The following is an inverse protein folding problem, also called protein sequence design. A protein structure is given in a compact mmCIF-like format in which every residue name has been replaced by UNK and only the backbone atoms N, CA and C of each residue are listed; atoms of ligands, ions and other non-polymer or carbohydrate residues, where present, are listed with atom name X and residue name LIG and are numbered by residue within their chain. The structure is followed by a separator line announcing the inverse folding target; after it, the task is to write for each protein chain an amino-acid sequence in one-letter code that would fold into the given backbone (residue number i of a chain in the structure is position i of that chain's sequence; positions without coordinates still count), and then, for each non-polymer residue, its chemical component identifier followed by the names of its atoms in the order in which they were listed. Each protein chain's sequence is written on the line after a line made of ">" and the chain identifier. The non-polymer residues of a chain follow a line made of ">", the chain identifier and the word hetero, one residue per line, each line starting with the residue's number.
data_IF_957129629739
#
_entry.id   IF_957129629739
#
_cell.length_a   1.000
_cell.length_b   1.000
_cell.length_c   1.000
_cell.angle_alpha   90.00
_cell.angle_beta   90.00
_cell.angle_gamma   90.00
#
_symmetry.space_group_name_H-M   'P 1'
#
loop_
_entity.id
_entity.type
_entity.pdbx_description
1 polymer ?
#
# COMPACT_ATOMS: atom_id res chain seq x y z
N UNK A 1 1.91 -5.61 -4.92
CA UNK A 1 2.99 -5.77 -3.95
C UNK A 1 3.90 -6.33 -5.14
N UNK A 2 5.42 -5.89 -4.73
CA UNK A 2 6.46 -5.64 -5.80
C UNK A 2 7.27 -7.29 -6.23
N UNK A 3 6.80 -7.89 -7.49
CA UNK A 3 6.67 -9.34 -7.93
C UNK A 3 8.26 -10.27 -7.51
N UNK A 4 9.22 -9.29 -7.30
CA UNK A 4 10.44 -9.79 -6.89
C UNK A 4 10.64 -9.66 -5.36
N UNK A 5 11.24 -11.42 -4.68
CA UNK A 5 10.94 -11.45 -3.28
C UNK A 5 12.13 -10.57 -2.46
N UNK A 6 13.17 -10.31 -3.12
CA UNK A 6 14.25 -9.42 -2.68
C UNK A 6 13.69 -8.06 -2.16
N UNK A 7 12.28 -7.37 -2.46
CA UNK A 7 12.26 -6.22 -2.46
C UNK A 7 10.79 -6.62 -1.15
N UNK A 8 10.30 -7.69 -0.80
CA UNK A 8 9.67 -7.54 0.14
C UNK A 8 10.12 -8.18 1.05
N UNK A 9 11.15 -8.11 1.50
CA UNK A 9 12.03 -8.88 2.92
C UNK A 9 11.96 -8.23 4.04
N UNK A 10 11.17 -7.10 3.97
CA UNK A 10 11.27 -6.37 5.41
C UNK A 10 10.54 -6.87 6.11
N UNK A 11 10.86 -7.37 8.02
CA UNK A 11 10.25 -8.07 8.63
C UNK A 11 8.63 -6.96 8.64
N UNK A 12 7.98 -8.46 9.50
CA UNK A 12 6.81 -7.81 9.39
C UNK A 12 6.33 -7.05 10.97
N UNK A 13 7.27 -7.22 12.15
CA UNK A 13 7.27 -6.00 13.03
C UNK A 13 7.15 -4.70 12.44
N UNK A 14 8.38 -4.58 11.47
CA UNK A 14 8.77 -2.87 11.03
C UNK A 14 7.45 -2.62 10.04
N UNK A 15 7.13 -3.56 9.05
CA UNK A 15 5.82 -3.68 8.37
C UNK A 15 4.88 -2.65 9.45
N UNK A 16 4.70 -3.33 10.03
CA UNK A 16 3.21 -2.82 11.18
C UNK A 16 3.44 -1.77 11.84
N UNK A 17 4.76 -1.41 12.46
CA UNK A 17 5.24 -0.42 12.78
C UNK A 17 4.86 0.99 12.10
N UNK A 18 5.43 0.89 10.81
CA UNK A 18 5.27 1.66 9.46
C UNK A 18 4.13 2.03 9.04
N UNK A 19 2.98 1.02 8.88
CA UNK A 19 1.56 1.01 9.06
C UNK A 19 0.97 2.36 10.49
N UNK A 20 1.34 1.64 11.22
CA UNK A 20 0.72 2.08 12.81
C UNK A 20 1.07 3.95 12.34
N UNK A 21 2.27 3.80 12.35
CA UNK A 21 2.47 5.13 11.99
C UNK A 21 1.92 6.33 11.35
N UNK A 22 1.33 5.88 10.13
CA UNK A 22 1.05 6.53 8.89
C UNK A 22 -0.61 6.57 9.66
N UNK A 23 -1.04 5.65 9.77
CA UNK A 23 -2.64 5.53 10.26
C UNK A 23 -3.61 6.26 9.48
N UNK A 24 -3.09 6.03 7.96
CA UNK A 24 -3.82 6.18 6.96
C UNK A 24 -3.72 5.46 5.70
N UNK A 25 -4.86 5.20 4.75
CA UNK A 25 -4.43 4.52 3.44
C UNK A 25 -5.87 3.98 2.98
N UNK A 26 -5.70 3.45 1.89
CA UNK A 26 -6.68 3.38 0.69
C UNK A 26 -7.12 1.84 1.27
N UNK A 27 -8.70 1.46 1.78
CA UNK A 27 -9.43 0.29 1.68
C UNK A 27 -9.96 0.60 0.76
N UNK A 28 -9.83 -0.64 -0.17
CA UNK A 28 -10.29 -1.75 -1.20
C UNK A 28 -11.17 -2.55 -0.94
N UNK A 29 -12.24 -3.09 -1.58
CA UNK A 29 -12.79 -4.30 -1.85
C UNK A 29 -13.69 -4.26 -2.96
N UNK A 30 -14.11 -5.57 -3.53
CA UNK A 30 -14.99 -5.75 -4.65
C UNK A 30 -16.35 -5.04 -4.40
N UNK A 31 -17.16 -4.45 -5.56
CA UNK A 31 -18.73 -4.02 -5.68
C UNK A 31 -19.13 -4.60 -6.45
N UNK A 32 -20.47 -4.32 -7.27
CA UNK A 32 -20.68 -5.14 -7.66
C UNK A 32 -20.50 -4.94 -8.87
N UNK A 33 -20.14 -3.51 -8.86
CA UNK A 33 -19.96 -2.97 -10.33
C UNK A 33 -18.17 -2.76 -10.68
N UNK A 34 -17.57 -3.42 -9.72
CA UNK A 34 -16.25 -3.10 -9.88
C UNK A 34 -15.81 -2.90 -8.40
N UNK A 35 -14.08 -2.57 -8.50
CA UNK A 35 -13.75 -2.58 -7.53
C UNK A 35 -13.59 -1.22 -7.12
N UNK A 36 -14.00 -0.70 -5.21
CA UNK A 36 -14.44 0.16 -4.92
C UNK A 36 -12.98 0.56 -3.95
N UNK A 37 -12.97 1.76 -3.69
CA UNK A 37 -11.86 2.89 -3.04
C UNK A 37 -11.90 3.91 -2.46
N UNK A 38 -11.62 3.88 -0.88
CA UNK A 38 -11.74 4.89 0.08
C UNK A 38 -10.44 5.21 0.86
N UNK A 39 -10.01 6.34 0.91
CA UNK A 39 -9.13 6.87 1.51
C UNK A 39 -9.59 6.98 3.28
N UNK A 40 -8.92 6.29 4.27
CA UNK A 40 -9.48 6.38 5.43
C UNK A 40 -8.13 6.56 6.17
N UNK A 41 -8.32 7.26 7.30
CA UNK A 41 -8.07 6.63 8.77
C UNK A 41 -8.08 5.57 9.64
N UNK A 42 -7.20 4.81 9.70
CA UNK A 42 -7.19 3.77 11.06
C UNK A 42 -6.83 3.66 12.21
N UNK A 43 -6.83 2.91 12.82
CA UNK A 43 -5.95 2.12 14.26
C UNK A 43 -6.09 0.45 14.10
N UNK A 44 -4.64 0.22 14.35
CA UNK A 44 -4.74 -1.16 13.83
C UNK A 44 -4.84 -1.26 15.72
N UNK A 45 -4.80 -3.13 16.32
CA UNK A 45 -4.75 -3.29 17.53
C UNK A 45 -3.24 -3.94 17.73
N UNK A 46 -2.98 -3.88 19.03
CA UNK A 46 -1.79 -4.14 19.38
C UNK A 46 -1.10 -5.74 18.78
N UNK A 47 -2.30 -6.93 18.25
CA UNK A 47 -1.29 -7.74 17.31
C UNK A 47 -1.97 -7.89 16.11
N UNK A 48 -2.30 -7.01 15.84
CA UNK A 48 -2.42 -6.52 14.10
C UNK A 48 -3.74 -7.61 13.49
N UNK A 49 -4.35 -8.11 14.05
CA UNK A 49 -5.35 -8.90 13.97
C UNK A 49 -6.31 -8.49 13.31
N UNK A 50 -6.75 -6.65 13.59
CA UNK A 50 -7.85 -6.36 12.92
C UNK A 50 -7.33 -4.88 13.13
N UNK A 51 -8.68 -3.85 12.24
CA UNK A 51 -8.18 -2.34 12.45
C UNK A 51 -9.23 -1.68 12.64
N UNK A 52 -9.52 -0.78 12.99
CA UNK A 52 -10.99 0.37 13.34
C UNK A 52 -10.50 1.32 12.13
N UNK A 53 -11.81 1.17 10.92
CA UNK A 53 -11.27 2.48 10.39
C UNK A 53 -12.35 3.64 10.78
N UNK A 54 -12.13 4.75 9.68
CA UNK A 54 -13.53 5.88 9.59
C UNK A 54 -13.40 6.08 8.04
N UNK A 55 -15.35 5.41 8.10
CA UNK A 55 -15.54 5.58 6.84
C UNK A 55 -16.59 6.46 6.90
N UNK A 56 -17.34 7.42 6.13
CA UNK A 56 -19.04 7.80 5.47
C UNK A 56 -19.60 7.44 6.09
N UNK A 57 -21.37 7.08 6.19
CA UNK A 57 -22.01 6.26 6.06
C UNK A 57 -22.39 6.38 4.44
N UNK A 58 -22.32 7.66 3.63
CA UNK A 58 -22.38 7.30 2.18
C UNK A 58 -21.40 6.93 1.24
N UNK A 59 -20.73 6.75 1.73
CA UNK A 59 -19.37 5.93 1.30
C UNK A 59 -19.53 4.83 1.01
N UNK A 60 -19.61 4.76 -0.81
CA UNK A 60 -19.93 3.12 -1.56
C UNK A 60 -19.77 2.05 -0.70
N UNK A 61 -18.30 1.57 -0.41
CA UNK A 61 -17.92 1.15 1.03
C UNK A 61 -18.61 0.86 2.03
N UNK A 62 -19.39 1.63 2.32
CA UNK A 62 -20.36 1.49 3.82
C UNK A 62 -21.54 0.93 3.21
N UNK A 63 -22.12 0.82 2.13
CA UNK A 63 -23.41 0.71 1.44
C UNK A 63 -23.15 -0.76 0.60
N UNK A 64 -21.72 -1.32 0.82
CA UNK A 64 -21.45 -2.47 -0.20
C UNK A 64 -21.93 -3.72 0.58
N UNK A 65 -22.69 -4.88 0.49
CA UNK A 65 -22.86 -6.10 1.24
C UNK A 65 -21.82 -6.47 2.12
N UNK A 66 -21.87 -6.23 2.99
CA UNK A 66 -20.39 -6.44 4.44
C UNK A 66 -21.14 -7.94 5.12
N UNK A 67 -20.29 -8.79 5.29
CA UNK A 67 -18.77 -8.58 5.51
C UNK A 67 -18.35 -9.06 3.82
N UNK A 68 -17.02 -8.24 3.57
CA UNK A 68 -16.28 -9.13 2.40
C UNK A 68 -14.84 -8.68 2.66
N UNK A 69 -13.79 -9.28 1.96
CA UNK A 69 -12.23 -9.50 1.71
C UNK A 69 -12.37 -8.06 1.59
N UNK A 70 -11.59 -7.59 2.05
CA UNK A 70 -10.82 -6.33 1.91
C UNK A 70 -9.14 -6.46 1.76
N UNK A 71 -8.82 -5.29 1.23
CA UNK A 71 -7.22 -4.38 1.06
C UNK A 71 -7.10 -2.97 1.81
N UNK A 72 -6.20 -3.11 2.76
CA UNK A 72 -5.50 -1.57 3.18
C UNK A 72 -4.16 -1.15 2.96
N UNK A 73 -4.13 -0.73 2.17
CA UNK A 73 -2.33 -0.08 1.31
C UNK A 73 -2.34 0.71 2.06
N UNK A 74 -1.11 1.17 2.62
CA UNK A 74 -0.82 1.91 3.10
C UNK A 74 0.47 2.16 2.53
N UNK A 75 0.36 3.41 2.01
CA UNK A 75 1.74 4.17 1.23
C UNK A 75 2.97 4.76 1.89
N UNK A 76 4.18 4.95 1.58
CA UNK A 76 5.46 5.76 2.53
C UNK A 76 5.55 6.98 1.17
N UNK A 77 6.99 7.63 0.93
CA UNK A 77 7.02 8.47 0.33
C UNK A 77 7.74 7.62 -0.49
N UNK A 78 7.72 8.38 -2.33
CA UNK A 78 7.90 7.61 -3.58
C UNK A 78 8.94 8.57 -4.16
N UNK A 79 10.33 7.89 -4.96
CA UNK A 79 10.71 8.91 -5.73
C UNK A 79 11.09 8.09 -7.16
N UNK A 80 11.03 8.73 -8.04
CA UNK A 80 11.56 8.77 -9.54
C UNK A 80 13.23 8.36 -9.55
N UNK A 81 13.68 7.14 -10.06
CA UNK A 81 15.25 7.29 -10.66
C UNK A 81 15.55 7.08 -11.57
N UNK A 82 16.07 8.01 -12.28
CA UNK A 82 16.87 8.02 -13.67
C UNK A 82 17.34 7.19 -14.06
N UNK A 83 17.91 6.72 -15.18
CA UNK A 83 18.86 5.88 -15.46
C UNK A 83 20.05 6.75 -15.81
N UNK A 84 19.92 7.81 -16.45
CA UNK A 84 20.98 8.47 -16.11
C UNK A 84 21.88 8.66 -14.83
N UNK A 85 21.28 8.62 -13.09
CA UNK A 85 22.46 8.33 -12.14
C UNK A 85 22.87 7.28 -11.91
N UNK A 86 22.55 5.77 -12.77
CA UNK A 86 23.32 4.92 -12.87
C UNK A 86 25.05 4.86 -13.62
N UNK A 87 25.25 6.10 -14.20
CA UNK A 87 26.46 6.34 -14.74
C UNK A 87 26.08 6.23 -16.25
N UNK A 88 27.16 6.36 -16.97
CA UNK A 88 27.05 6.98 -18.32
C UNK A 88 26.56 5.42 -18.94
N UNK A 89 25.56 5.93 -20.63
CA UNK A 89 25.09 4.40 -21.07
C UNK A 89 26.20 3.59 -21.39
N UNK A 90 27.09 4.14 -21.92
CA UNK A 90 28.59 3.32 -22.49
C UNK A 90 28.37 1.76 -21.71
N UNK A 91 28.71 2.66 -20.31
CA UNK A 91 29.30 1.68 -18.82
C UNK A 91 28.05 0.53 -18.37
N UNK A 92 27.03 1.16 -18.17
CA UNK A 92 25.86 0.52 -17.66
C UNK A 92 24.64 0.50 -19.03
N UNK A 93 24.55 -0.48 -20.05
CA UNK A 93 23.47 -0.72 -20.78
C UNK A 93 22.12 -1.12 -19.99
N UNK A 94 21.30 -1.53 -20.47
CA UNK A 94 20.43 -2.38 -20.17
C UNK A 94 19.73 -1.31 -18.60
N UNK A 95 19.70 -0.33 -18.30
CA UNK A 95 18.95 0.81 -17.53
C UNK A 95 18.09 1.12 -17.87
N UNK A 96 16.64 1.01 -17.26
CA UNK A 96 15.34 1.43 -17.19
C UNK A 96 14.79 2.67 -16.09
N UNK A 97 14.06 3.44 -16.26
CA UNK A 97 13.51 4.17 -15.52
C UNK A 97 13.13 3.78 -14.52
N UNK A 98 13.00 4.11 -13.33
CA UNK A 98 12.06 3.40 -12.19
C UNK A 98 11.51 4.26 -11.01
N UNK A 99 11.14 3.82 -10.31
CA UNK A 99 10.62 4.45 -8.44
C UNK A 99 10.75 3.51 -7.80
N UNK A 100 11.73 4.57 -6.14
CA UNK A 100 11.64 3.71 -4.97
C UNK A 100 10.28 4.28 -4.22
N UNK A 101 9.93 3.18 -3.98
CA UNK A 101 8.36 3.27 -2.36
C UNK A 101 8.59 2.31 -2.01
N UNK A 102 7.78 2.95 -0.85
CA UNK A 102 7.24 1.94 0.33
C UNK A 102 5.85 1.60 0.36
N UNK A 103 5.31 0.81 0.45
CA UNK A 103 4.31 0.24 0.85
C UNK A 103 3.63 -1.04 1.63
N UNK A 104 2.92 -0.74 2.35
CA UNK A 104 2.37 -2.23 3.15
C UNK A 104 0.59 -2.37 2.92
N UNK A 105 0.43 -3.46 2.39
CA UNK A 105 -0.51 -4.24 2.43
C UNK A 105 -1.55 -5.14 3.62
N UNK A 106 -2.25 -4.57 3.94
CA UNK A 106 -2.61 -5.96 5.27
C UNK A 106 -4.44 -6.19 4.59
#
# INVERSE_FOLDING_TARGET
>A
MHPNPAFRQTPLDRNLAFARARGFGILSVNGPEGPLAAHVPFLLNDDASFADLHLARSNSIARAGLPAPALLAVSGPDAYVSPDWYGPHDEVPDQVPTWNYVAVHL
#
